data_IF_159021584299
#
_entry.id   IF_159021584299
#
_cell.length_a   1.000
_cell.length_b   1.000
_cell.length_c   1.000
_cell.angle_alpha   90.00
_cell.angle_beta   90.00
_cell.angle_gamma   90.00
#
_symmetry.space_group_name_H-M   'P 1'
#
loop_
_entity.id
_entity.type
_entity.pdbx_description
1 polymer ?
#
# COMPACT_ATOMS: atom_id res chain seq x y z
N UNK A 1 2.43 -63.65 31.97
CA UNK A 1 1.32 -62.97 32.75
C UNK A 1 1.95 -61.60 33.22
N UNK A 2 1.30 -60.93 32.39
CA UNK A 2 1.20 -59.18 32.97
C UNK A 2 2.62 -58.16 33.30
N UNK A 3 2.65 -58.03 32.38
CA UNK A 3 2.46 -56.57 31.95
C UNK A 3 2.63 -55.15 32.67
N UNK A 4 3.81 -53.79 32.65
CA UNK A 4 3.72 -52.45 32.61
C UNK A 4 4.74 -51.84 32.42
N UNK A 5 5.36 -51.82 31.45
CA UNK A 5 5.88 -50.47 31.12
C UNK A 5 4.78 -49.13 31.20
N UNK A 6 4.76 -47.97 32.42
CA UNK A 6 4.11 -46.93 32.45
C UNK A 6 4.34 -46.64 33.43
N UNK A 7 5.80 -45.40 33.47
CA UNK A 7 4.83 -44.46 34.73
C UNK A 7 6.04 -42.76 34.12
N UNK A 8 5.24 -42.25 33.76
CA UNK A 8 5.51 -41.26 34.11
C UNK A 8 6.40 -39.99 32.97
N UNK A 9 5.82 -39.80 31.73
CA UNK A 9 5.60 -38.69 31.03
C UNK A 9 5.35 -37.23 31.73
N UNK A 10 6.48 -36.60 32.65
CA UNK A 10 6.11 -35.44 33.10
C UNK A 10 7.80 -34.36 33.36
N UNK A 11 7.94 -33.76 31.89
CA UNK A 11 8.62 -32.59 32.58
C UNK A 11 9.22 -31.98 31.30
N UNK A 12 8.19 -31.67 30.04
CA UNK A 12 8.47 -30.87 29.54
C UNK A 12 8.18 -29.21 30.49
N UNK A 13 8.81 -28.92 31.54
CA UNK A 13 8.62 -27.85 31.99
C UNK A 13 8.87 -26.73 31.01
N UNK A 14 7.74 -25.36 31.07
CA UNK A 14 8.03 -24.57 29.64
C UNK A 14 9.05 -24.12 29.92
N UNK A 15 9.77 -23.91 29.00
CA UNK A 15 10.57 -22.56 28.99
C UNK A 15 9.56 -21.90 27.37
N UNK A 16 8.21 -21.80 27.32
CA UNK A 16 7.48 -20.90 26.63
C UNK A 16 8.49 -19.67 27.23
N UNK A 17 9.57 -19.34 26.15
CA UNK A 17 10.17 -18.03 26.72
C UNK A 17 8.96 -17.02 25.94
N UNK A 18 8.75 -16.37 27.17
CA UNK A 18 7.72 -15.57 27.48
C UNK A 18 8.75 -14.23 26.88
N UNK A 19 8.40 -13.68 25.18
CA UNK A 19 9.10 -12.57 24.85
C UNK A 19 8.39 -11.65 25.85
N UNK A 20 8.11 -11.56 27.14
CA UNK A 20 8.16 -10.38 27.31
C UNK A 20 8.87 -8.83 26.30
N UNK A 21 8.19 -8.66 25.31
CA UNK A 21 8.41 -7.69 24.70
C UNK A 21 7.93 -6.43 25.59
N UNK A 22 8.76 -5.61 26.48
CA UNK A 22 7.96 -4.43 27.24
C UNK A 22 7.17 -3.97 26.42
N UNK A 23 5.25 -4.23 26.54
CA UNK A 23 4.99 -3.08 25.40
C UNK A 23 4.85 -2.01 26.24
N UNK A 24 5.79 -1.35 24.79
CA UNK A 24 5.86 0.46 24.97
C UNK A 24 4.69 1.04 25.93
N UNK A 25 4.17 1.18 27.32
CA UNK A 25 3.48 1.49 28.14
C UNK A 25 3.58 2.88 27.78
N UNK A 26 2.34 3.34 27.20
CA UNK A 26 2.32 4.79 26.64
C UNK A 26 1.73 5.12 28.48
N UNK A 27 2.27 6.76 28.24
CA UNK A 27 2.03 7.21 29.76
C UNK A 27 0.70 7.99 29.57
N UNK A 28 -0.05 7.05 30.65
CA UNK A 28 -1.28 7.59 30.30
C UNK A 28 -2.26 6.50 29.70
N UNK A 29 -3.84 6.59 30.34
CA UNK A 29 -5.18 5.79 29.34
C UNK A 29 -5.11 6.27 28.39
N UNK A 30 -4.80 6.99 27.32
CA UNK A 30 -4.68 7.59 26.07
C UNK A 30 -3.88 7.44 24.76
N UNK A 31 -4.12 6.80 23.69
CA UNK A 31 -2.74 6.61 22.73
C UNK A 31 -3.05 7.81 21.72
N UNK A 32 -2.00 8.58 21.44
CA UNK A 32 -1.75 9.09 20.05
C UNK A 32 -2.68 8.29 18.60
N UNK A 33 -3.16 8.93 18.27
CA UNK A 33 -3.31 8.58 16.62
C UNK A 33 -2.18 8.14 15.99
N UNK A 34 -2.60 7.37 14.99
CA UNK A 34 -0.74 6.87 13.65
C UNK A 34 -1.62 7.17 12.58
N UNK A 35 -1.23 8.15 11.77
CA UNK A 35 -1.06 8.30 10.55
C UNK A 35 0.12 7.77 9.94
N UNK A 36 -0.01 6.58 8.96
CA UNK A 36 0.96 6.17 8.19
C UNK A 36 0.84 6.91 6.82
N UNK A 37 2.86 7.39 6.84
CA UNK A 37 3.04 7.91 5.53
C UNK A 37 3.69 7.36 4.54
N UNK A 38 3.54 6.34 3.38
CA UNK A 38 4.51 5.69 2.60
C UNK A 38 5.64 6.05 2.02
N UNK A 39 6.25 5.47 1.68
CA UNK A 39 7.58 5.56 0.80
C UNK A 39 6.86 5.65 -1.02
N UNK A 40 8.01 5.94 -1.98
CA UNK A 40 7.96 5.86 -3.10
C UNK A 40 7.14 4.15 -3.86
N UNK A 41 5.99 4.61 -4.34
CA UNK A 41 5.57 3.58 -4.52
C UNK A 41 4.78 2.70 -3.41
N UNK A 42 3.93 3.53 -2.13
CA UNK A 42 4.27 2.66 -1.14
C UNK A 42 2.30 2.98 -1.26
N UNK A 43 1.49 3.77 -2.03
CA UNK A 43 0.10 3.67 -2.25
C UNK A 43 -0.59 3.43 -3.53
N UNK A 44 -1.95 3.31 -3.57
CA UNK A 44 -2.74 2.69 -4.69
C UNK A 44 -2.33 4.22 -5.49
N UNK A 45 -2.51 4.64 -7.04
CA UNK A 45 -3.32 5.54 -7.78
C UNK A 45 -4.08 5.03 -8.73
N UNK A 46 -4.97 5.89 -9.28
CA UNK A 46 -5.94 5.95 -10.24
C UNK A 46 -5.15 6.73 -11.32
N UNK A 47 -5.87 6.32 -12.67
CA UNK A 47 -5.82 7.31 -13.76
C UNK A 47 -7.63 7.25 -14.38
N UNK A 48 -7.57 8.58 -15.15
CA UNK A 48 -8.26 7.77 -16.40
C UNK A 48 -7.86 8.91 -17.50
N UNK A 49 -8.14 8.47 -18.52
CA UNK A 49 -7.55 8.32 -20.20
C UNK A 49 -8.49 9.40 -20.88
N UNK A 50 -7.53 10.10 -21.84
CA UNK A 50 -8.97 10.39 -22.57
C UNK A 50 -7.15 11.38 -24.08
N UNK A 51 -6.65 9.88 -24.16
CA UNK A 51 -4.94 10.34 -24.98
C UNK A 51 -5.69 10.18 -26.30
N UNK A 52 -5.14 11.44 -27.46
CA UNK A 52 -5.14 11.69 -28.82
C UNK A 52 -4.53 10.33 -29.19
N UNK A 53 -3.24 9.79 -28.85
CA UNK A 53 -2.80 8.86 -28.84
C UNK A 53 -2.15 7.76 -28.77
N UNK A 54 -1.09 6.62 -29.11
CA UNK A 54 -1.08 5.58 -28.04
C UNK A 54 0.62 4.99 -28.49
N UNK A 55 1.16 4.35 -27.86
CA UNK A 55 1.79 4.20 -28.38
C UNK A 55 2.06 3.00 -28.98
N UNK A 56 1.29 2.08 -28.71
CA UNK A 56 0.94 0.83 -29.54
C UNK A 56 -0.39 0.66 -29.45
N UNK A 57 -0.91 -0.32 -30.52
CA UNK A 57 -2.46 -0.76 -31.14
C UNK A 57 -3.25 -1.63 -29.92
N UNK A 58 -2.33 -1.73 -28.82
CA UNK A 58 -3.01 -2.46 -27.38
C UNK A 58 -3.24 -1.65 -26.45
N UNK A 59 -2.60 -0.71 -26.69
CA UNK A 59 -3.04 0.54 -25.50
C UNK A 59 -4.28 1.42 -25.77
N UNK A 60 -5.30 1.45 -24.43
CA UNK A 60 -6.34 2.29 -24.20
C UNK A 60 -5.82 3.32 -24.71
N UNK A 61 -7.11 4.31 -25.91
CA UNK A 61 -6.63 5.86 -25.76
C UNK A 61 -8.13 6.73 -24.51
N UNK A 62 -8.77 5.64 -24.29
CA UNK A 62 -10.20 6.75 -23.49
C UNK A 62 -10.67 5.96 -22.60
N UNK A 63 -10.85 6.04 -21.25
CA UNK A 63 -11.15 5.67 -20.02
C UNK A 63 -12.83 6.24 -19.75
N UNK A 64 -13.62 5.25 -19.34
CA UNK A 64 -15.13 6.26 -19.01
C UNK A 64 -15.35 6.51 -17.28
N UNK A 65 -14.24 5.60 -16.59
CA UNK A 65 -14.27 6.01 -15.52
C UNK A 65 -12.58 5.89 -15.12
N UNK A 66 -12.34 6.19 -13.80
CA UNK A 66 -10.96 6.01 -13.10
C UNK A 66 -10.85 4.45 -12.75
N UNK A 67 -9.73 3.85 -12.71
CA UNK A 67 -9.62 3.02 -12.58
C UNK A 67 -7.71 2.45 -11.86
N UNK A 68 -7.52 1.91 -11.71
CA UNK A 68 -6.47 1.36 -10.76
C UNK A 68 -5.16 1.17 -11.39
N UNK A 69 -4.53 1.75 -11.65
CA UNK A 69 -3.40 2.44 -12.32
C UNK A 69 -2.00 1.47 -11.79
N UNK A 70 -1.81 1.52 -10.18
CA UNK A 70 -1.33 1.36 -9.52
C UNK A 70 -1.58 0.69 -7.66
N UNK A 71 -1.16 -0.44 -7.54
CA UNK A 71 -0.37 -1.66 -8.57
C UNK A 71 -1.61 -2.24 -9.37
N UNK A 72 -1.43 -2.84 -10.10
CA UNK A 72 -2.17 -3.45 -10.95
C UNK A 72 -1.20 -4.45 -11.91
N UNK A 73 -1.24 -5.99 -11.27
CA UNK A 73 -0.17 -6.90 -12.28
C UNK A 73 -0.53 -7.07 -13.48
N UNK A 74 -1.77 -7.12 -14.09
CA UNK A 74 -2.06 -7.40 -15.40
C UNK A 74 -1.27 -6.13 -16.43
N UNK A 75 -1.04 -4.75 -16.08
CA UNK A 75 -0.59 -3.60 -16.51
C UNK A 75 0.57 -4.25 -16.75
N UNK A 76 1.63 -4.50 -15.87
CA UNK A 76 2.90 -5.13 -15.77
C UNK A 76 3.36 -6.09 -16.80
N UNK A 77 2.46 -6.83 -17.37
CA UNK A 77 3.22 -8.09 -18.53
C UNK A 77 3.92 -7.65 -19.81
N UNK A 78 4.46 -8.03 -20.06
CA UNK A 78 5.23 -7.76 -21.28
C UNK A 78 4.05 -7.51 -22.29
N UNK A 79 4.51 -6.13 -22.88
CA UNK A 79 4.04 -5.61 -24.57
C UNK A 79 3.04 -4.61 -23.64
N UNK A 80 2.49 -5.08 -22.60
CA UNK A 80 1.40 -4.07 -22.01
C UNK A 80 2.04 -3.21 -21.63
N UNK A 81 3.48 -3.40 -20.42
CA UNK A 81 4.07 -2.23 -19.68
C UNK A 81 4.29 -1.47 -20.28
N UNK A 82 4.16 -1.07 -21.52
CA UNK A 82 4.31 -0.12 -22.40
C UNK A 82 3.38 1.15 -22.32
N UNK A 83 2.10 0.63 -21.92
CA UNK A 83 0.87 1.50 -21.99
C UNK A 83 0.66 2.02 -20.66
N UNK A 84 1.33 1.32 -19.40
CA UNK A 84 1.57 1.62 -18.16
C UNK A 84 2.68 2.97 -18.53
N UNK A 85 3.86 2.68 -19.06
CA UNK A 85 5.16 3.62 -18.85
C UNK A 85 4.65 4.73 -19.23
N UNK A 86 3.68 4.54 -20.67
CA UNK A 86 3.30 6.05 -21.03
C UNK A 86 2.28 7.14 -20.03
N UNK A 87 1.59 6.40 -20.01
CA UNK A 87 0.01 6.35 -18.67
C UNK A 87 0.89 7.49 -17.26
N UNK A 88 2.09 6.53 -16.69
CA UNK A 88 2.30 7.13 -15.64
C UNK A 88 3.91 7.99 -15.85
N UNK A 89 4.29 7.87 -17.00
CA UNK A 89 5.69 8.85 -17.23
C UNK A 89 5.23 10.19 -16.74
N UNK A 90 6.17 11.07 -16.18
CA UNK A 90 6.02 12.37 -16.03
C UNK A 90 6.86 13.23 -17.09
N UNK A 91 6.56 14.39 -17.60
CA UNK A 91 7.10 15.32 -18.97
C UNK A 91 7.74 15.91 -17.67
N UNK A 92 9.18 16.74 -17.60
CA UNK A 92 9.60 18.07 -16.93
C UNK A 92 10.04 19.35 -18.26
N UNK A 93 9.34 20.25 -18.02
CA UNK A 93 9.54 21.42 -18.47
C UNK A 93 10.92 22.18 -18.06
N UNK A 94 11.75 22.61 -18.44
CA UNK A 94 12.81 23.27 -17.76
C UNK A 94 12.53 24.69 -18.11
N UNK A 95 11.49 25.33 -18.45
CA UNK A 95 11.55 26.72 -18.13
C UNK A 95 10.43 26.61 -16.76
N UNK A 96 9.42 26.07 -16.71
CA UNK A 96 8.52 26.41 -15.84
C UNK A 96 9.28 25.47 -14.25
N UNK A 97 10.12 24.11 -14.27
CA UNK A 97 10.69 23.85 -13.71
C UNK A 97 9.67 22.66 -12.89
N UNK A 98 8.89 22.44 -14.04
CA UNK A 98 7.57 21.25 -13.47
C UNK A 98 7.19 20.21 -14.16
N UNK A 99 6.60 19.30 -13.59
CA UNK A 99 6.50 18.08 -13.95
C UNK A 99 5.43 17.76 -14.57
N UNK A 100 4.94 17.32 -15.21
CA UNK A 100 3.32 16.97 -15.94
C UNK A 100 2.73 15.82 -16.24
N UNK A 101 1.56 15.41 -16.28
CA UNK A 101 1.19 14.25 -16.76
C UNK A 101 1.32 14.11 -18.47
N UNK A 102 1.39 12.72 -18.35
CA UNK A 102 1.02 12.92 -19.79
C UNK A 102 -0.26 13.19 -20.45
N UNK A 103 -0.16 13.94 -21.63
CA UNK A 103 -1.32 14.82 -22.07
C UNK A 103 -2.38 13.65 -22.77
N UNK A 104 -3.70 14.00 -21.76
CA UNK A 104 -4.77 13.46 -21.52
C UNK A 104 -4.78 12.39 -20.75
N UNK A 105 -4.01 12.25 -19.90
CA UNK A 105 -3.85 11.11 -18.37
C UNK A 105 -4.02 11.98 -17.59
N UNK A 106 -5.04 11.35 -16.54
CA UNK A 106 -5.20 12.65 -15.46
C UNK A 106 -4.78 11.27 -13.88
N UNK A 107 -4.57 12.04 -13.48
CA UNK A 107 -3.84 11.05 -11.92
C UNK A 107 -4.37 11.24 -10.65
N UNK A 108 -5.29 10.29 -9.92
CA UNK A 108 -5.83 10.61 -8.98
C UNK A 108 -5.25 10.04 -7.54
N UNK A 109 -4.62 11.00 -6.48
CA UNK A 109 -4.32 9.63 -5.49
C UNK A 109 -5.70 9.33 -4.60
N UNK A 110 -6.24 7.87 -4.40
CA UNK A 110 -7.71 7.60 -3.77
C UNK A 110 -7.24 7.60 -2.46
N UNK A 111 -8.55 8.03 -1.70
CA UNK A 111 -8.29 7.38 0.08
C UNK A 111 -7.76 7.84 0.97
N UNK A 112 -7.11 9.62 0.65
CA UNK A 112 -6.89 10.15 1.74
C UNK A 112 -7.37 9.55 3.13
N UNK A 113 -7.14 9.66 4.16
CA UNK A 113 -7.09 9.00 5.06
C UNK A 113 -7.55 7.72 5.99
N UNK A 114 -7.70 7.12 4.63
CA UNK A 114 -8.30 5.70 4.68
C UNK A 114 -6.86 4.98 4.87
N UNK A 115 -6.61 4.19 5.83
CA UNK A 115 -4.99 3.30 5.46
C UNK A 115 -4.97 2.07 4.99
N UNK A 116 -6.49 1.71 4.48
CA UNK A 116 -6.42 0.37 3.11
C UNK A 116 -5.23 1.14 1.63
N UNK A 117 -5.70 2.21 1.63
CA UNK A 117 -4.87 2.67 0.15
C UNK A 117 -3.24 2.50 0.60
N UNK A 118 -2.57 2.21 1.20
CA UNK A 118 -1.22 2.56 2.25
C UNK A 118 -1.13 1.08 2.45
N UNK A 119 -1.91 0.19 3.21
CA UNK A 119 -2.07 -1.36 3.31
C UNK A 119 -1.82 -2.50 2.44
N UNK A 120 -2.38 -1.85 1.14
CA UNK A 120 -2.30 -2.87 0.38
C UNK A 120 -2.24 -1.64 -0.92
N UNK A 121 -1.43 -2.14 -1.70
CA UNK A 121 -1.25 -1.15 -3.08
C UNK A 121 -1.90 -2.14 -4.04
N UNK A 122 -2.54 -3.19 -3.93
CA UNK A 122 -3.62 -4.24 -5.21
C UNK A 122 -5.10 -4.10 -4.50
N UNK A 123 -5.81 -3.44 -5.30
CA UNK A 123 -7.29 -3.28 -4.38
C UNK A 123 -7.31 -4.96 -3.86
N UNK A 124 -6.90 -6.11 -4.97
CA UNK A 124 -7.32 -7.70 -4.96
C UNK A 124 -6.64 -7.73 -3.82
N UNK A 125 -6.28 -7.41 -2.81
CA UNK A 125 -5.18 -7.93 -1.65
C UNK A 125 -4.43 -9.22 -2.12
N UNK A 126 -3.70 -9.32 -3.31
CA UNK A 126 -2.82 -10.03 -3.85
C UNK A 126 -1.45 -9.93 -2.91
N UNK A 127 -0.78 -11.07 -2.58
CA UNK A 127 0.28 -11.21 -1.10
C UNK A 127 1.36 -10.27 -2.31
N UNK A 128 1.40 -9.88 -3.40
CA UNK A 128 2.78 -9.20 -3.94
C UNK A 128 2.61 -7.60 -3.75
N UNK A 129 1.23 -7.15 -2.99
CA UNK A 129 0.49 -5.79 -3.28
C UNK A 129 0.41 -5.04 -1.87
N UNK A 130 0.82 -6.57 -0.69
CA UNK A 130 0.76 -6.25 0.91
C UNK A 130 2.12 -5.05 1.16
N UNK A 131 1.68 -4.04 1.41
CA UNK A 131 2.76 -3.26 2.03
C UNK A 131 2.80 -3.12 3.35
N UNK A 132 2.06 -2.04 4.15
CA UNK A 132 1.82 -1.43 5.39
C UNK A 132 0.70 -2.57 6.23
N UNK A 133 0.01 -3.63 5.23
CA UNK A 133 -0.69 -4.78 6.27
C UNK A 133 -0.37 -5.02 7.01
N UNK A 134 1.27 -5.47 7.18
CA UNK A 134 0.96 -6.07 8.69
C UNK A 134 1.42 -5.07 9.46
N UNK A 135 2.04 -3.83 9.28
CA UNK A 135 1.80 -2.96 10.89
C UNK A 135 0.30 -2.46 10.86
N UNK A 136 -0.35 -2.43 10.03
CA UNK A 136 -1.76 -1.90 10.08
C UNK A 136 -2.44 -2.86 11.06
N UNK A 137 -2.48 -4.47 10.85
CA UNK A 137 -3.09 -5.43 11.30
C UNK A 137 -2.25 -5.22 13.02
N UNK A 138 -0.77 -4.99 13.18
CA UNK A 138 -0.33 -5.22 14.49
C UNK A 138 -1.36 -4.12 15.17
N UNK A 139 -1.13 -2.88 14.74
CA UNK A 139 -1.72 -1.76 15.42
C UNK A 139 -3.13 -1.92 15.64
N UNK A 140 -3.75 -2.84 15.01
CA UNK A 140 -5.16 -2.60 15.26
C UNK A 140 -5.38 -4.08 16.37
N UNK A 141 -4.94 -5.60 15.80
CA UNK A 141 -5.31 -6.41 16.81
C UNK A 141 -4.61 -6.67 18.16
N UNK A 142 -3.17 -5.96 18.18
CA UNK A 142 -2.25 -6.17 19.46
C UNK A 142 -2.65 -4.60 20.29
N UNK A 143 -2.31 -3.51 19.64
CA UNK A 143 -3.18 -2.45 19.92
C UNK A 143 -4.25 -1.68 20.14
N UNK A 144 -4.82 -2.27 19.22
CA UNK A 144 -6.61 -1.66 19.43
C UNK A 144 -6.91 -0.12 18.75
N UNK A 145 -5.89 -0.06 18.18
CA UNK A 145 -6.14 0.58 16.80
C UNK A 145 -7.10 0.92 16.47
N UNK A 146 -7.86 1.55 15.34
CA UNK A 146 -9.56 1.61 15.03
C UNK A 146 -8.90 2.32 13.51
N UNK A 147 -8.84 1.45 12.42
CA UNK A 147 -9.18 1.83 10.79
C UNK A 147 -10.10 3.10 11.06
N UNK A 148 -9.89 4.00 10.03
CA UNK A 148 -10.81 5.27 9.66
C UNK A 148 -10.60 5.88 11.17
N UNK A 149 -10.17 5.82 12.17
CA UNK A 149 -10.52 6.68 13.63
C UNK A 149 -9.16 6.92 13.79
N UNK A 150 -8.45 5.78 14.72
CA UNK A 150 -7.45 6.28 15.56
C UNK A 150 -6.25 5.62 14.58
N UNK A 151 -6.20 5.05 13.76
CA UNK A 151 -5.29 4.55 12.31
C UNK A 151 -5.38 5.02 11.39
N UNK A 152 -5.12 6.36 10.29
CA UNK A 152 -4.92 7.08 9.40
C UNK A 152 -4.14 6.71 8.01
N UNK A 153 -4.08 6.31 6.85
CA UNK A 153 -3.68 6.49 5.80
C UNK A 153 -3.73 8.08 4.94
N UNK A 154 -2.02 8.47 4.57
CA UNK A 154 -1.41 9.80 4.17
C UNK A 154 -1.03 9.36 2.58
N UNK A 155 -1.90 8.67 1.71
CA UNK A 155 -1.40 8.79 0.42
C UNK A 155 -1.01 10.16 -0.47
N UNK A 156 0.20 9.85 -1.55
CA UNK A 156 0.47 10.90 -2.22
C UNK A 156 0.85 10.58 -3.32
N UNK A 157 1.06 11.38 -4.76
CA UNK A 157 1.42 11.63 -5.97
C UNK A 157 3.10 11.14 -5.37
N UNK A 158 3.58 9.78 -5.60
CA UNK A 158 4.94 8.98 -5.00
C UNK A 158 6.20 9.39 -6.22
N UNK A 159 5.30 10.29 -6.95
CA UNK A 159 6.21 10.11 -8.60
C UNK A 159 6.40 11.06 -8.40
N UNK A 160 6.27 12.39 -7.57
CA UNK A 160 6.21 14.37 -7.84
C UNK A 160 7.14 14.05 -6.72
N UNK A 161 7.99 15.55 -6.74
CA UNK A 161 8.36 15.58 -5.47
C UNK A 161 7.12 16.90 -4.94
N UNK A 162 8.27 17.72 -3.33
CA UNK A 162 7.30 18.21 -2.58
C UNK A 162 6.43 19.53 -3.53
N UNK A 163 7.48 20.41 -3.93
CA UNK A 163 7.19 21.58 -4.79
C UNK A 163 6.01 21.25 -5.58
N UNK A 164 6.07 20.55 -6.37
CA UNK A 164 5.08 19.76 -7.78
C UNK A 164 3.96 19.16 -7.02
N UNK A 165 3.43 19.36 -5.63
CA UNK A 165 2.45 18.45 -5.31
C UNK A 165 0.89 18.94 -5.64
N UNK A 166 0.78 20.69 -6.23
CA UNK A 166 -0.40 21.01 -6.02
C UNK A 166 -1.02 20.33 -7.26
#
# INVERSE_FOLDING_TARGET
>A
MITKRTLIYSIILLCSASNNVDSWRFRGNKRSPVVLVPGDGGSQVEAKLNKSSVVHYLCEKTSTEYFNIWLNLELLVPIIIDCFIDNMKLTYDNTTRTTSNTPGVDINIPGWGDPFMVEWLDPSKASPGGYFKDVGNMLVSDLGYVRNLSLRGAPYDFRKAPSNDQ
#
